data_IF_050534482597
#
_entry.id   IF_050534482597
#
_cell.length_a   1.000
_cell.length_b   1.000
_cell.length_c   1.000
_cell.angle_alpha   90.00
_cell.angle_beta   90.00
_cell.angle_gamma   90.00
#
_symmetry.space_group_name_H-M   'P 1'
#
loop_
_entity.id
_entity.type
_entity.pdbx_description
1 polymer ?
#
# COMPACT_ATOMS: atom_id res chain seq x y z
N UNK A 1 5.75 3.89 -13.77
CA UNK A 1 6.05 3.68 -12.03
C UNK A 1 6.64 4.40 -11.36
N UNK A 2 6.95 3.82 -10.15
CA UNK A 2 8.14 4.76 -9.12
C UNK A 2 9.78 5.01 -10.18
N UNK A 3 10.29 5.84 -9.53
CA UNK A 3 11.92 5.67 -10.12
C UNK A 3 12.39 5.17 -9.16
N UNK A 4 13.86 4.45 -10.15
CA UNK A 4 14.76 3.55 -9.19
C UNK A 4 15.98 4.71 -8.94
N UNK A 5 16.39 4.39 -7.97
CA UNK A 5 17.85 4.81 -7.66
C UNK A 5 17.50 6.12 -6.37
N UNK A 6 16.24 6.90 -5.86
CA UNK A 6 15.62 7.92 -5.97
C UNK A 6 15.20 7.38 -4.19
N UNK A 7 15.24 8.52 -3.44
CA UNK A 7 14.90 8.37 -2.35
C UNK A 7 12.96 8.94 -2.27
N UNK A 8 11.50 8.29 -1.37
CA UNK A 8 10.84 9.27 -1.04
C UNK A 8 10.77 8.98 0.19
N UNK A 9 9.82 10.56 0.46
CA UNK A 9 9.74 10.84 2.22
C UNK A 9 8.04 11.16 2.33
N UNK A 10 7.70 10.74 3.58
CA UNK A 10 6.36 10.96 4.13
C UNK A 10 6.80 11.58 4.96
N UNK A 11 5.65 12.55 5.70
CA UNK A 11 5.63 13.09 7.02
C UNK A 11 4.81 13.30 8.17
N UNK A 12 4.22 12.55 9.02
CA UNK A 12 3.62 12.17 10.06
C UNK A 12 3.01 12.92 10.99
N UNK A 13 2.39 13.60 11.23
CA UNK A 13 2.36 14.77 12.28
C UNK A 13 0.75 14.44 13.29
N UNK A 14 1.43 14.17 14.37
CA UNK A 14 0.45 13.98 16.00
C UNK A 14 -0.38 14.94 15.74
N UNK A 15 -1.59 14.69 15.96
CA UNK A 15 -2.46 15.77 16.28
C UNK A 15 -3.22 15.60 17.58
N UNK A 16 -2.79 14.61 18.57
CA UNK A 16 -3.08 14.38 19.88
C UNK A 16 -4.12 13.47 19.75
N UNK A 17 -4.67 12.50 20.34
CA UNK A 17 -5.31 10.97 20.80
C UNK A 17 -4.64 10.24 19.59
N UNK A 18 -5.30 9.56 18.89
CA UNK A 18 -4.84 8.39 18.03
C UNK A 18 -4.90 8.56 16.64
N UNK A 19 -4.78 10.06 16.36
CA UNK A 19 -4.87 11.19 15.02
C UNK A 19 -3.60 11.59 14.76
N UNK A 20 -3.64 11.30 13.12
CA UNK A 20 -2.22 12.38 12.73
C UNK A 20 -2.69 12.20 11.43
N UNK A 21 -1.70 13.43 10.67
CA UNK A 21 -2.06 13.74 9.33
C UNK A 21 -0.54 13.57 9.05
N UNK A 22 -0.89 12.85 7.85
CA UNK A 22 0.38 12.61 6.70
C UNK A 22 0.18 13.32 5.62
N UNK A 23 1.31 13.79 5.18
CA UNK A 23 1.81 14.79 4.05
C UNK A 23 2.53 14.06 2.87
N UNK A 24 2.21 14.22 1.57
CA UNK A 24 2.79 13.04 0.63
C UNK A 24 3.15 14.08 -0.47
N UNK A 25 3.98 14.52 -0.98
CA UNK A 25 4.13 15.85 -1.63
C UNK A 25 2.93 17.41 -1.44
N UNK A 26 2.19 16.90 -2.36
CA UNK A 26 1.24 18.26 -2.26
C UNK A 26 -0.23 17.67 -1.63
N UNK A 27 0.12 16.31 -1.66
CA UNK A 27 -1.13 15.53 -0.85
C UNK A 27 -1.24 15.37 0.67
N UNK A 28 -2.57 15.57 1.65
CA UNK A 28 -2.39 15.16 2.70
C UNK A 28 -3.49 14.08 3.22
N UNK A 29 -3.39 13.44 3.78
CA UNK A 29 -4.88 12.74 4.64
C UNK A 29 -4.45 12.30 5.64
N UNK A 30 -5.49 12.55 6.55
CA UNK A 30 -6.37 11.93 8.22
C UNK A 30 -5.84 10.23 8.13
N UNK A 31 -5.14 10.11 9.41
CA UNK A 31 -5.27 8.58 9.90
C UNK A 31 -5.88 9.26 11.64
N UNK A 32 -6.33 7.60 11.56
CA UNK A 32 -7.26 7.80 13.01
C UNK A 32 -7.37 5.92 13.09
N UNK A 33 -8.26 6.07 14.35
CA UNK A 33 -8.51 4.75 14.80
C UNK A 33 -9.76 4.84 15.09
N UNK A 34 -10.23 3.96 15.20
CA UNK A 34 -11.93 3.69 15.56
C UNK A 34 -12.23 3.71 16.95
N UNK A 35 -13.55 4.02 17.29
CA UNK A 35 -14.00 4.72 18.26
C UNK A 35 -13.68 3.57 19.21
N UNK A 36 -14.15 2.57 19.00
CA UNK A 36 -13.94 1.15 20.05
C UNK A 36 -12.59 1.16 20.42
N UNK A 37 -11.41 1.46 20.13
CA UNK A 37 -10.18 1.58 20.47
C UNK A 37 -9.55 2.81 20.67
N UNK A 38 -10.61 3.61 21.11
CA UNK A 38 -10.30 5.14 21.47
C UNK A 38 -9.52 6.62 20.79
N UNK A 39 -10.01 6.49 19.21
CA UNK A 39 -10.17 7.00 18.55
C UNK A 39 -11.17 8.14 18.38
N UNK A 40 -11.06 8.95 16.94
CA UNK A 40 -12.40 9.83 17.10
C UNK A 40 -12.74 9.10 15.29
N UNK A 41 -12.20 8.21 14.40
CA UNK A 41 -13.11 7.87 13.25
C UNK A 41 -13.55 8.80 12.30
N UNK A 42 -12.35 9.61 12.29
CA UNK A 42 -12.13 10.53 11.41
C UNK A 42 -11.04 10.39 10.09
N UNK A 43 -10.55 9.07 9.64
CA UNK A 43 -9.81 8.73 8.98
C UNK A 43 -9.07 7.42 9.16
N UNK A 44 -8.81 6.69 8.05
CA UNK A 44 -9.06 5.34 8.01
C UNK A 44 -7.85 4.55 9.06
N UNK A 45 -7.42 3.77 9.39
CA UNK A 45 -6.47 3.16 10.21
C UNK A 45 -5.05 3.25 9.24
N UNK A 46 -3.85 3.09 10.65
CA UNK A 46 -2.57 2.72 9.56
C UNK A 46 -2.38 1.59 8.73
N UNK A 47 -2.92 0.45 9.47
CA UNK A 47 -2.96 -0.87 8.58
C UNK A 47 -4.01 -0.52 7.68
N UNK A 48 -5.22 -0.23 7.41
CA UNK A 48 -5.88 0.09 6.14
C UNK A 48 -5.15 1.03 5.06
N UNK A 49 -4.67 1.98 5.24
CA UNK A 49 -3.51 2.68 4.50
C UNK A 49 -2.51 1.72 3.88
N UNK A 50 -1.46 0.38 4.82
CA UNK A 50 -0.53 -0.29 4.58
C UNK A 50 -1.35 -1.43 3.53
N UNK A 51 -3.08 -2.04 3.72
CA UNK A 51 -3.12 -2.71 3.24
C UNK A 51 -3.59 -2.17 1.78
N UNK A 52 -3.74 -0.83 1.69
CA UNK A 52 -4.58 -0.19 0.46
C UNK A 52 -3.58 0.40 -0.51
N UNK A 53 -2.21 0.45 0.29
CA UNK A 53 -0.88 0.55 -0.52
C UNK A 53 -0.75 -0.80 -1.30
N UNK A 54 -0.79 -1.81 -0.90
CA UNK A 54 -0.24 -3.12 -1.60
C UNK A 54 -1.22 -3.44 -2.50
N UNK A 55 -2.13 -2.83 -2.11
CA UNK A 55 -4.03 -3.47 -2.96
C UNK A 55 -3.81 -2.30 -4.67
N UNK A 56 -3.27 -1.13 -4.19
CA UNK A 56 -3.55 -0.17 -5.18
C UNK A 56 -1.91 -0.09 -5.84
N UNK A 57 -0.78 -0.35 -5.32
CA UNK A 57 0.37 -0.75 -6.19
C UNK A 57 0.30 -1.61 -7.22
N UNK A 58 -0.30 -2.78 -6.43
CA UNK A 58 -0.74 -4.19 -7.60
C UNK A 58 -1.50 -4.25 -8.82
N UNK A 59 -2.66 -3.18 -8.24
CA UNK A 59 -3.60 -2.94 -9.34
C UNK A 59 -2.83 -2.40 -10.58
N UNK A 60 -2.20 -1.24 -10.42
CA UNK A 60 -0.99 -0.44 -11.05
C UNK A 60 -0.44 -1.38 -11.50
N UNK A 61 0.42 -2.17 -10.85
CA UNK A 61 0.90 -3.31 -11.20
C UNK A 61 0.39 -4.10 -12.46
N UNK A 62 -0.78 -4.50 -12.55
CA UNK A 62 -1.59 -5.55 -13.52
C UNK A 62 -1.88 -4.70 -14.43
N UNK A 63 -2.40 -3.58 -14.56
CA UNK A 63 -2.66 -2.49 -15.44
C UNK A 63 -1.35 -1.91 -16.32
N UNK A 64 -0.08 -1.80 -15.91
CA UNK A 64 0.74 -2.15 -16.63
C UNK A 64 1.40 -3.07 -17.20
N UNK A 65 1.02 -3.92 -16.60
CA UNK A 65 1.93 -5.79 -17.53
C UNK A 65 0.72 -5.80 -18.46
N UNK A 66 -0.38 -5.49 -18.17
CA UNK A 66 -1.61 -5.64 -19.78
C UNK A 66 -1.47 -5.03 -20.90
N UNK A 67 -0.89 -3.30 -20.41
CA UNK A 67 -0.78 -2.27 -21.27
C UNK A 67 1.03 -2.76 -22.62
N UNK A 68 1.36 -3.68 -21.49
CA UNK A 68 2.98 -3.93 -21.98
C UNK A 68 2.87 -5.04 -23.04
N UNK A 69 1.65 -5.76 -22.66
CA UNK A 69 1.01 -6.69 -23.86
C UNK A 69 0.06 -6.38 -24.81
N UNK A 70 -0.10 -5.38 -24.62
CA UNK A 70 -1.72 -4.99 -25.86
C UNK A 70 -2.94 -5.57 -25.42
N UNK A 71 -3.14 -5.87 -23.92
CA UNK A 71 -4.12 -6.43 -23.46
C UNK A 71 -5.21 -5.24 -22.74
N UNK A 72 -6.21 -4.97 -23.36
CA UNK A 72 -6.86 -4.01 -22.52
C UNK A 72 -8.08 -4.36 -21.39
N UNK A 73 -7.85 -3.84 -20.37
CA UNK A 73 -7.94 -4.52 -19.35
C UNK A 73 -9.68 -3.47 -18.77
N UNK A 74 -11.27 -4.78 -19.04
CA UNK A 74 -12.52 -3.91 -19.01
C UNK A 74 -12.67 -3.00 -17.71
N UNK A 75 -12.35 -3.95 -16.82
CA UNK A 75 -12.10 -3.32 -15.06
C UNK A 75 -11.19 -4.01 -14.18
N UNK A 76 -10.96 -3.82 -13.17
CA UNK A 76 -9.78 -4.12 -12.50
C UNK A 76 -10.17 -3.32 -10.64
N UNK A 77 -10.28 -4.27 -9.91
CA UNK A 77 -10.30 -4.33 -8.70
C UNK A 77 -9.56 -5.24 -7.81
N UNK A 78 -8.45 -5.08 -6.95
CA UNK A 78 -7.67 -5.62 -5.69
C UNK A 78 -8.42 -5.62 -4.72
N UNK A 79 -8.53 -6.35 -4.15
CA UNK A 79 -8.69 -6.12 -2.34
C UNK A 79 -7.25 -6.91 -1.40
N UNK A 80 -7.40 -6.65 -0.53
CA UNK A 80 -6.51 -7.16 0.19
C UNK A 80 -6.77 -7.29 1.84
N UNK A 81 -6.45 -8.53 2.03
CA UNK A 81 -6.93 -8.85 3.62
C UNK A 81 -5.64 -9.34 4.26
N UNK A 82 -5.55 -8.70 5.45
CA UNK A 82 -4.76 -8.91 6.32
C UNK A 82 -5.16 -9.62 7.18
N UNK A 83 -4.28 -10.94 7.91
CA UNK A 83 -4.89 -11.60 9.35
C UNK A 83 -3.65 -11.37 10.15
N UNK A 84 -4.22 -10.74 11.29
CA UNK A 84 -3.59 -10.50 12.46
C UNK A 84 -2.90 -11.79 13.57
N UNK A 85 -2.09 -10.93 13.47
CA UNK A 85 -1.34 -12.13 15.01
C UNK A 85 -0.52 -11.28 15.60
N UNK A 86 -0.57 -10.58 16.55
CA UNK A 86 -0.11 -9.31 17.10
C UNK A 86 -0.14 -8.26 16.85
N UNK A 87 1.43 -7.62 17.06
CA UNK A 87 0.80 -6.55 16.40
C UNK A 87 1.57 -6.18 14.64
N UNK A 88 1.17 -7.88 13.88
CA UNK A 88 1.36 -7.81 12.70
C UNK A 88 0.38 -8.72 12.10
N UNK A 89 0.58 -8.74 10.79
CA UNK A 89 -0.25 -9.46 9.94
C UNK A 89 0.70 -10.68 9.46
N UNK A 90 0.55 -11.61 9.91
CA UNK A 90 1.04 -12.90 9.47
C UNK A 90 0.36 -14.11 8.45
N UNK A 91 -1.08 -13.06 7.43
CA UNK A 91 -0.95 -13.50 6.00
C UNK A 91 -1.61 -12.26 5.61
N UNK A 92 -1.48 -11.46 4.43
CA UNK A 92 -1.78 -11.22 3.46
C UNK A 92 -2.28 -11.53 1.90
N UNK A 93 -3.87 -11.67 1.78
CA UNK A 93 -4.24 -12.17 0.58
C UNK A 93 -4.59 -11.39 -0.50
N UNK A 94 -3.91 -10.96 -1.72
CA UNK A 94 -4.86 -10.33 -2.56
C UNK A 94 -5.92 -10.67 -3.38
N UNK A 95 -6.61 -10.49 -3.59
CA UNK A 95 -7.80 -10.98 -4.79
C UNK A 95 -7.65 -9.82 -5.94
N UNK A 96 -7.60 -11.02 -7.22
CA UNK A 96 -7.88 -9.70 -8.11
C UNK A 96 -9.42 -10.03 -8.77
N UNK A 97 -9.79 -8.86 -9.56
CA UNK A 97 -11.04 -9.03 -9.37
C UNK A 97 -11.49 -8.35 -10.48
N UNK A 98 -11.56 -9.01 -11.73
CA UNK A 98 -12.11 -8.83 -13.07
C UNK A 98 -12.85 -9.51 -14.26
N UNK A 99 -13.51 -8.61 -15.12
CA UNK A 99 -14.02 -9.64 -16.63
C UNK A 99 -13.48 -10.06 -17.16
N UNK A 100 -12.17 -9.39 -17.52
CA UNK A 100 -11.39 -10.13 -18.28
C UNK A 100 -11.00 -11.62 -17.88
N UNK A 101 -11.31 -12.83 -18.73
CA UNK A 101 -10.79 -13.94 -19.01
C UNK A 101 -9.58 -14.45 -18.56
N UNK A 102 -9.69 -15.45 -17.65
CA UNK A 102 -8.54 -16.15 -16.47
C UNK A 102 -7.67 -16.47 -17.81
N UNK A 103 -7.85 -16.99 -19.01
CA UNK A 103 -6.23 -17.35 -19.39
C UNK A 103 -5.71 -16.27 -20.21
N UNK A 104 -6.04 -14.95 -20.02
CA UNK A 104 -5.93 -13.48 -20.09
C UNK A 104 -5.18 -12.89 -19.13
N UNK A 105 -5.41 -12.92 -17.90
CA UNK A 105 -5.20 -12.53 -16.58
C UNK A 105 -4.13 -13.63 -15.85
N UNK A 106 -4.22 -14.66 -16.09
CA UNK A 106 -2.92 -15.53 -15.18
C UNK A 106 -1.43 -14.95 -16.04
N UNK A 107 -1.78 -14.91 -17.34
CA UNK A 107 -0.52 -14.50 -17.45
C UNK A 107 0.25 -12.88 -17.12
N UNK A 108 -0.50 -12.44 -16.47
CA UNK A 108 -0.03 -10.68 -15.91
C UNK A 108 0.44 -10.63 -14.90
N UNK A 109 -0.20 -11.93 -13.48
CA UNK A 109 -0.02 -11.97 -12.57
C UNK A 109 1.72 -11.70 -12.14
N UNK A 110 2.74 -12.75 -12.77
CA UNK A 110 4.05 -12.77 -12.30
C UNK A 110 4.80 -11.73 -12.92
N UNK A 111 4.56 -10.94 -14.10
CA UNK A 111 5.43 -9.85 -14.46
C UNK A 111 4.66 -8.68 -13.44
N UNK A 112 3.54 -8.91 -12.85
CA UNK A 112 2.40 -7.67 -12.44
C UNK A 112 3.62 -7.56 -10.76
N UNK A 113 3.84 -9.02 -10.36
CA UNK A 113 4.69 -9.11 -8.95
C UNK A 113 5.61 -8.65 -9.05
N UNK A 114 6.42 -8.63 -10.12
CA UNK A 114 8.01 -8.57 -10.72
C UNK A 114 8.03 -7.00 -10.31
N UNK A 115 7.01 -5.93 -11.07
CA UNK A 115 7.12 -4.79 -10.79
C UNK A 115 6.57 -4.14 -9.46
N UNK A 116 5.53 -4.96 -8.65
CA UNK A 116 4.78 -4.55 -7.78
C UNK A 116 5.60 -3.48 -6.73
N UNK A 117 6.06 -2.76 -6.49
CA UNK A 117 7.20 -1.95 -5.64
C UNK A 117 6.56 -2.73 -3.80
N UNK A 118 5.36 -2.52 -3.69
CA UNK A 118 5.19 -2.51 -2.10
C UNK A 118 4.79 -4.27 -1.82
N UNK A 119 4.89 -4.78 -2.66
CA UNK A 119 4.56 -6.66 -2.01
C UNK A 119 6.47 -7.16 -2.44
N UNK A 120 7.04 -6.30 -3.57
CA UNK A 120 8.74 -6.94 -3.25
C UNK A 120 9.03 -6.54 -1.89
N UNK A 121 8.68 -5.13 -1.62
CA UNK A 121 9.15 -4.68 -0.07
C UNK A 121 9.02 -5.39 1.14
N UNK A 122 7.72 -6.10 1.05
CA UNK A 122 7.47 -7.28 1.94
C UNK A 122 8.09 -8.34 1.52
N UNK A 123 8.09 -8.61 0.60
CA UNK A 123 9.08 -9.98 0.18
C UNK A 123 10.17 -10.15 0.89
N UNK A 124 10.90 -8.97 0.21
CA UNK A 124 12.65 -8.68 0.84
C UNK A 124 12.50 -7.55 1.93
N UNK A 125 11.86 -8.10 3.14
CA UNK A 125 12.07 -6.82 4.36
C UNK A 125 13.36 -5.78 4.63
N UNK A 126 12.74 -4.63 4.44
CA UNK A 126 14.27 -3.79 4.35
C UNK A 126 14.38 -3.23 5.91
N UNK A 127 15.63 -3.06 5.91
CA UNK A 127 16.19 -2.35 7.33
C UNK A 127 15.32 -1.06 8.04
N UNK A 128 14.86 -1.63 8.98
CA UNK A 128 13.95 -0.09 9.78
C UNK A 128 15.06 0.52 10.97
N UNK A 129 15.42 1.63 10.46
CA UNK A 129 16.16 2.25 11.40
C UNK A 129 15.31 3.45 11.79
N UNK A 130 15.41 3.54 13.48
CA UNK A 130 14.06 4.51 14.12
C UNK A 130 15.46 5.57 14.85
N UNK A 131 15.43 6.76 14.64
CA UNK A 131 16.44 8.13 15.59
C UNK A 131 15.84 9.01 15.86
N UNK A 132 16.27 9.77 16.96
CA UNK A 132 15.70 11.15 16.87
C UNK A 132 16.31 11.86 15.88
N UNK A 133 15.89 13.07 15.26
CA UNK A 133 16.12 14.23 14.59
C UNK A 133 17.41 14.86 15.37
N UNK A 134 18.53 15.23 14.65
CA UNK A 134 19.44 16.35 15.35
C UNK A 134 18.95 17.54 15.88
N UNK A 135 18.79 17.78 17.16
CA UNK A 135 18.31 19.42 17.67
C UNK A 135 19.54 20.19 17.50
N UNK A 136 19.01 20.93 16.59
CA UNK A 136 20.16 22.06 16.18
C UNK A 136 20.32 23.06 17.47
N UNK A 137 21.26 23.17 18.38
CA UNK A 137 21.50 24.46 19.46
C UNK A 137 21.31 25.38 19.28
#
# INVERSE_FOLDING_TARGET
MARSGDSNEVVARWEGGWRATVQAGPFSFAVDEPEEVGGTFTGPMPTEYFLGSLASCYALALAWSARKRGIELPDLEVSAVGEYDGPRFKQIRLTVNTSLPVEQLEPLLAPASRVCYVSNTLAHAPEIDVRQADVCA
#
